data_IF_477206794811
#
_entry.id   IF_477206794811
#
_cell.length_a   1.000
_cell.length_b   1.000
_cell.length_c   1.000
_cell.angle_alpha   90.00
_cell.angle_beta   90.00
_cell.angle_gamma   90.00
#
_symmetry.space_group_name_H-M   'P 1'
#
loop_
_entity.id
_entity.type
_entity.pdbx_description
1 polymer ?
#
# COMPACT_ATOMS: atom_id res chain seq x y z
N UNK A 1 2.59 -21.55 17.62
CA UNK A 1 2.46 -21.94 16.59
C UNK A 1 2.66 -20.94 16.01
N UNK A 2 3.27 -21.18 14.45
CA UNK A 2 4.09 -20.58 13.35
C UNK A 2 2.94 -20.35 12.42
N UNK A 3 1.76 -19.20 11.90
CA UNK A 3 1.01 -19.43 10.44
C UNK A 3 1.70 -18.71 9.38
N UNK A 4 2.33 -19.35 8.32
CA UNK A 4 2.57 -18.85 7.00
C UNK A 4 1.58 -18.74 6.04
N UNK A 5 0.97 -18.01 5.43
CA UNK A 5 0.34 -18.26 4.01
C UNK A 5 1.06 -17.09 3.03
N UNK A 6 0.77 -17.82 1.53
CA UNK A 6 0.61 -17.08 0.58
C UNK A 6 -0.54 -17.29 -0.16
N UNK A 7 -0.56 -15.61 -0.87
CA UNK A 7 -2.13 -15.77 -1.71
C UNK A 7 -1.28 -15.18 -3.04
N UNK A 8 -1.55 -16.10 -4.39
CA UNK A 8 -1.16 -15.79 -5.53
C UNK A 8 -2.43 -15.53 -6.22
N UNK A 9 -2.71 -14.40 -7.11
CA UNK A 9 -4.22 -14.45 -7.64
C UNK A 9 -3.83 -13.92 -9.27
N UNK A 10 -3.97 -14.32 -10.54
CA UNK A 10 -3.77 -13.59 -11.96
C UNK A 10 -5.64 -13.71 -12.08
N UNK A 11 -5.34 -12.69 -12.99
CA UNK A 11 -6.82 -12.34 -13.43
C UNK A 11 -7.02 -11.66 -14.48
N UNK A 12 -7.50 -11.65 -16.03
CA UNK A 12 -8.00 -10.69 -16.74
C UNK A 12 -9.25 -11.24 -17.13
N UNK A 13 -9.60 -9.87 -17.50
CA UNK A 13 -11.11 -9.43 -18.29
C UNK A 13 -10.90 -8.86 -19.49
N UNK A 14 -11.94 -9.13 -20.24
CA UNK A 14 -12.00 -7.74 -21.27
C UNK A 14 -12.64 -6.88 -21.12
N UNK A 15 -13.55 -6.68 -19.84
CA UNK A 15 -14.18 -5.09 -19.90
C UNK A 15 -13.97 -5.03 -18.49
N UNK A 16 -14.63 -5.86 -17.15
CA UNK A 16 -14.89 -5.41 -16.03
C UNK A 16 -14.29 -6.03 -14.87
N UNK A 17 -13.19 -5.98 -13.93
CA UNK A 17 -12.87 -6.58 -12.88
C UNK A 17 -13.17 -6.35 -11.79
N UNK A 18 -13.72 -6.59 -10.89
CA UNK A 18 -14.18 -6.43 -9.21
C UNK A 18 -13.51 -7.05 -8.84
N UNK A 19 -12.81 -6.89 -7.73
CA UNK A 19 -12.15 -8.02 -6.84
C UNK A 19 -11.77 -7.00 -5.35
N UNK A 20 -12.47 -7.89 -4.26
CA UNK A 20 -12.95 -7.71 -3.28
C UNK A 20 -12.46 -8.64 -2.33
N UNK A 21 -10.79 -8.57 -1.86
CA UNK A 21 -10.12 -9.35 -0.61
C UNK A 21 -10.53 -8.70 0.21
N UNK A 22 -10.70 -9.60 1.17
CA UNK A 22 -10.84 -9.22 2.94
C UNK A 22 -10.11 -10.45 3.53
N UNK A 23 -9.26 -10.05 4.43
CA UNK A 23 -8.08 -11.14 4.94
C UNK A 23 -8.30 -10.61 6.84
N UNK A 24 -8.55 -11.37 7.64
CA UNK A 24 -8.39 -11.52 8.76
C UNK A 24 -7.64 -12.99 9.48
N UNK A 25 -6.66 -12.73 10.41
CA UNK A 25 -5.69 -13.01 10.95
C UNK A 25 -5.33 -12.99 12.66
N UNK A 26 -5.16 -14.17 13.49
CA UNK A 26 -4.09 -14.22 14.43
C UNK A 26 -3.23 -15.29 15.01
N UNK A 27 -2.61 -14.95 15.35
CA UNK A 27 -1.33 -15.91 15.42
C UNK A 27 -0.62 -15.30 16.92
N UNK A 28 -0.84 -16.39 18.11
CA UNK A 28 -0.10 -16.18 19.17
C UNK A 28 1.30 -15.92 19.24
N UNK A 29 2.04 -16.52 18.20
CA UNK A 29 3.80 -16.12 18.21
C UNK A 29 3.71 -15.36 16.69
N UNK A 30 3.97 -15.94 15.63
CA UNK A 30 4.17 -16.09 14.48
C UNK A 30 3.63 -16.04 13.45
N UNK A 31 3.14 -14.90 12.59
CA UNK A 31 2.43 -14.64 11.71
C UNK A 31 3.26 -13.95 10.33
N UNK A 32 3.35 -14.88 9.38
CA UNK A 32 3.73 -14.40 7.84
C UNK A 32 2.65 -14.07 6.84
N UNK A 33 2.22 -13.51 6.05
CA UNK A 33 1.47 -13.45 5.05
C UNK A 33 2.12 -12.61 3.61
N UNK A 34 1.97 -13.29 2.92
CA UNK A 34 2.41 -12.59 1.42
C UNK A 34 1.01 -12.37 0.36
N UNK A 35 0.79 -11.68 -0.07
CA UNK A 35 -0.13 -11.56 -1.35
C UNK A 35 0.96 -10.98 -2.47
N UNK A 36 0.18 -11.64 -3.53
CA UNK A 36 0.16 -11.17 -4.95
C UNK A 36 -1.00 -11.26 -5.87
N UNK A 37 -0.90 -10.27 -6.41
CA UNK A 37 -1.98 -9.98 -7.19
C UNK A 37 -1.52 -9.50 -8.19
N UNK A 38 -1.82 -10.09 -9.75
CA UNK A 38 -1.57 -9.58 -11.12
C UNK A 38 -3.16 -9.55 -11.67
N UNK A 39 -3.64 -8.21 -12.19
CA UNK A 39 -4.75 -8.02 -12.70
C UNK A 39 -4.64 -7.23 -13.62
N UNK A 40 -5.30 -7.32 -14.59
CA UNK A 40 -5.56 -7.33 -16.12
C UNK A 40 -6.87 -6.75 -15.96
N UNK A 41 -7.58 -5.57 -16.94
CA UNK A 41 -8.44 -5.16 -17.59
C UNK A 41 -8.88 -4.30 -18.69
N UNK A 42 -9.60 -4.60 -19.78
CA UNK A 42 -9.38 -3.47 -20.84
C UNK A 42 -10.38 -2.68 -20.55
N UNK A 43 -11.08 -2.10 -19.71
CA UNK A 43 -11.85 -1.17 -19.47
C UNK A 43 -11.65 -0.76 -18.15
N UNK A 44 -12.23 -1.52 -16.77
CA UNK A 44 -12.78 -1.03 -15.87
C UNK A 44 -12.01 -2.08 -14.62
N UNK A 45 -11.00 -1.41 -13.90
CA UNK A 45 -10.87 -2.81 -12.83
C UNK A 45 -10.81 -1.72 -11.59
N UNK A 46 -11.67 -2.29 -10.39
CA UNK A 46 -11.83 -2.18 -9.29
C UNK A 46 -11.29 -2.66 -8.67
N UNK A 47 -10.29 -2.72 -7.26
CA UNK A 47 -9.64 -3.37 -6.54
C UNK A 47 -9.59 -2.85 -5.07
N UNK A 48 -10.49 -3.81 -4.06
CA UNK A 48 -10.55 -3.26 -2.47
C UNK A 48 -9.58 -4.43 -1.96
N UNK A 49 -8.80 -4.21 -0.93
CA UNK A 49 -8.11 -5.12 -0.44
C UNK A 49 -7.74 -4.57 1.11
N UNK A 50 -8.57 -5.53 2.10
CA UNK A 50 -8.61 -5.08 3.55
C UNK A 50 -8.07 -5.98 4.05
N UNK A 51 -6.89 -5.41 4.88
CA UNK A 51 -6.03 -6.85 5.51
C UNK A 51 -6.26 -6.46 7.22
N UNK A 52 -6.98 -7.31 8.38
CA UNK A 52 -6.47 -6.99 9.67
C UNK A 52 -5.58 -8.51 9.96
N UNK A 53 -4.96 -8.01 11.31
CA UNK A 53 -3.38 -8.79 11.18
C UNK A 53 -3.26 -8.64 12.51
N UNK A 54 -2.83 -9.53 13.47
CA UNK A 54 -2.67 -9.34 14.87
C UNK A 54 -1.65 -10.85 15.22
N UNK A 55 -0.34 -10.29 15.81
CA UNK A 55 0.34 -11.41 16.73
C UNK A 55 1.17 -11.19 17.63
N UNK A 56 1.43 -11.63 19.00
CA UNK A 56 1.68 -11.39 20.31
C UNK A 56 3.32 -11.35 19.83
N UNK A 57 3.96 -11.69 18.86
CA UNK A 57 5.41 -11.74 19.30
C UNK A 57 6.06 -11.45 17.53
N UNK A 58 5.75 -11.86 16.70
CA UNK A 58 6.36 -11.19 15.02
C UNK A 58 5.27 -11.37 14.19
N UNK A 59 4.75 -9.78 13.42
CA UNK A 59 4.11 -10.20 12.41
C UNK A 59 4.76 -9.78 10.93
N UNK A 60 5.33 -10.41 9.78
CA UNK A 60 5.56 -10.14 8.50
C UNK A 60 4.81 -10.15 7.78
N UNK A 61 4.77 -9.08 6.91
CA UNK A 61 3.69 -9.27 5.64
C UNK A 61 4.12 -8.48 4.77
N UNK A 62 4.01 -8.94 3.37
CA UNK A 62 4.45 -8.38 2.19
C UNK A 62 3.50 -7.95 0.87
N UNK A 63 3.27 -7.61 0.41
CA UNK A 63 2.07 -7.35 -0.46
C UNK A 63 2.44 -6.82 -1.81
N UNK A 64 2.28 -7.11 -2.89
CA UNK A 64 2.74 -7.04 -4.58
C UNK A 64 1.49 -6.97 -5.57
N UNK A 65 1.46 -5.84 -6.07
CA UNK A 65 0.18 -5.40 -6.88
C UNK A 65 0.55 -4.89 -8.39
N UNK A 66 0.33 -5.77 -9.46
CA UNK A 66 0.42 -5.17 -10.44
C UNK A 66 -0.79 -5.04 -11.50
N UNK A 67 -1.19 -4.21 -11.40
CA UNK A 67 -2.54 -3.59 -12.04
C UNK A 67 -2.49 -3.06 -13.06
N UNK A 68 -3.23 -3.37 -14.43
CA UNK A 68 -3.50 -2.63 -15.56
C UNK A 68 -4.50 -2.63 -16.19
N UNK A 69 -5.08 -1.31 -16.41
CA UNK A 69 -6.33 -1.08 -17.10
C UNK A 69 -6.09 0.26 -17.87
N UNK A 70 -6.74 0.07 -19.12
CA UNK A 70 -6.84 0.36 -20.24
C UNK A 70 -7.44 2.10 -19.90
N UNK A 71 -8.54 2.14 -19.13
CA UNK A 71 -9.40 3.18 -19.04
C UNK A 71 -9.30 4.01 -17.63
N UNK A 72 -9.53 2.90 -16.34
CA UNK A 72 -9.97 3.34 -15.61
C UNK A 72 -9.38 2.45 -14.06
N UNK A 73 -9.04 2.79 -13.67
CA UNK A 73 -8.25 1.95 -12.59
C UNK A 73 -8.76 2.70 -10.99
N UNK A 74 -8.95 1.70 -10.18
CA UNK A 74 -9.45 2.39 -8.77
C UNK A 74 -8.92 1.48 -7.70
N UNK A 75 -8.24 1.64 -7.13
CA UNK A 75 -7.58 1.16 -6.15
C UNK A 75 -7.73 1.35 -4.75
N UNK A 76 -8.13 1.07 -4.01
CA UNK A 76 -8.25 0.95 -2.39
C UNK A 76 -7.65 -0.19 -1.46
N UNK A 77 -6.66 0.42 -0.41
CA UNK A 77 -5.87 -0.60 0.32
C UNK A 77 -6.17 -0.27 1.76
N UNK A 78 -6.48 -0.53 2.58
CA UNK A 78 -6.65 -0.63 4.25
C UNK A 78 -6.17 -2.08 4.61
N UNK A 79 -4.97 -1.19 5.80
CA UNK A 79 -4.35 -2.55 6.22
C UNK A 79 -4.40 -1.87 7.74
N UNK A 80 -4.72 -3.02 8.65
CA UNK A 80 -4.39 -2.90 9.85
C UNK A 80 -3.76 -3.35 10.96
N UNK A 81 -2.46 -3.38 11.37
CA UNK A 81 -2.01 -4.65 11.76
C UNK A 81 -1.17 -4.25 13.24
N UNK A 82 -1.08 -5.13 14.36
CA UNK A 82 -1.00 -5.16 15.33
C UNK A 82 0.44 -6.42 15.99
N UNK A 83 1.35 -6.25 16.84
CA UNK A 83 2.17 -7.10 17.32
C UNK A 83 2.83 -6.00 18.94
N UNK A 84 2.67 -7.10 19.87
CA UNK A 84 2.95 -6.89 21.07
C UNK A 84 4.78 -6.84 20.92
N UNK A 85 5.37 -7.51 19.95
CA UNK A 85 6.82 -6.99 20.13
C UNK A 85 7.43 -6.64 18.81
N UNK A 86 7.41 -7.27 17.96
CA UNK A 86 8.04 -6.86 16.72
C UNK A 86 7.21 -7.06 15.47
N UNK A 87 6.74 -5.42 15.07
CA UNK A 87 6.31 -5.65 13.70
C UNK A 87 6.89 -5.13 12.33
N UNK A 88 7.45 -6.28 11.97
CA UNK A 88 9.10 -5.86 10.76
C UNK A 88 8.01 -5.89 9.69
N UNK A 89 7.28 -5.19 8.93
CA UNK A 89 6.58 -4.90 8.30
C UNK A 89 7.61 -4.61 6.61
N UNK A 90 7.72 -5.11 5.87
CA UNK A 90 8.31 -5.20 4.45
C UNK A 90 6.96 -4.99 3.37
N UNK A 91 6.45 -3.98 3.68
CA UNK A 91 5.40 -3.34 2.41
C UNK A 91 5.52 -3.00 0.96
N UNK A 92 6.51 -4.43 0.35
CA UNK A 92 6.90 -3.30 -1.40
C UNK A 92 5.21 -3.64 -1.80
N UNK A 93 4.38 -2.62 -1.41
CA UNK A 93 3.61 -2.26 -2.74
C UNK A 93 4.52 -2.24 -4.22
N UNK A 94 4.83 -2.67 -4.89
CA UNK A 94 5.16 -2.66 -6.04
C UNK A 94 4.49 -2.41 -7.03
N UNK A 95 3.52 -1.44 -6.74
CA UNK A 95 2.97 -0.96 -8.48
C UNK A 95 3.77 -0.46 -9.65
N UNK A 96 3.05 -1.35 -10.57
CA UNK A 96 3.04 -0.42 -11.62
C UNK A 96 1.71 -0.38 -12.60
N UNK A 97 1.16 0.60 -12.51
CA UNK A 97 -0.31 0.65 -13.19
C UNK A 97 0.23 1.82 -14.52
N UNK A 98 -0.51 1.13 -15.29
CA UNK A 98 -0.32 1.60 -16.92
C UNK A 98 -2.34 2.13 -16.93
N UNK A 99 -2.47 3.49 -16.86
CA UNK A 99 -3.83 3.59 -16.83
C UNK A 99 -3.97 4.50 -18.06
N UNK A 100 -4.98 4.89 -19.30
CA UNK A 100 -4.88 5.41 -20.69
C UNK A 100 -5.82 6.45 -20.20
N UNK A 101 -6.20 6.89 -19.19
CA UNK A 101 -7.54 7.94 -18.54
C UNK A 101 -7.15 8.34 -17.00
N UNK A 102 -7.74 7.34 -16.43
CA UNK A 102 -8.19 7.80 -15.13
C UNK A 102 -7.39 6.65 -13.86
N UNK A 103 -6.44 7.22 -12.92
CA UNK A 103 -5.74 6.30 -11.94
C UNK A 103 -6.22 6.84 -10.46
N UNK A 104 -7.25 6.13 -9.49
CA UNK A 104 -7.73 6.67 -8.40
C UNK A 104 -7.05 5.44 -7.65
N UNK A 105 -6.23 6.13 -6.50
CA UNK A 105 -5.71 5.22 -5.77
C UNK A 105 -5.75 5.99 -3.93
N UNK A 106 -6.51 5.23 -3.18
CA UNK A 106 -5.86 5.34 -1.59
C UNK A 106 -5.27 4.24 -0.61
N UNK A 107 -4.13 4.35 0.03
CA UNK A 107 -3.75 4.02 0.61
C UNK A 107 -3.72 4.71 2.18
N UNK A 108 -4.25 3.33 3.31
CA UNK A 108 -5.17 3.87 4.21
C UNK A 108 -3.94 2.59 5.50
N UNK A 109 -3.19 3.23 5.50
CA UNK A 109 -2.08 1.70 6.84
C UNK A 109 -2.50 2.75 8.87
N UNK A 110 -2.63 1.72 9.31
CA UNK A 110 -2.70 1.67 10.46
C UNK A 110 -2.34 0.55 11.11
N UNK A 111 -0.74 1.02 12.05
CA UNK A 111 0.14 -0.26 13.11
C UNK A 111 0.62 0.50 14.34
N UNK A 112 0.29 -0.41 14.56
CA UNK A 112 1.10 -0.52 16.22
C UNK A 112 2.09 -1.36 17.13
N UNK A 113 2.97 -0.99 17.34
CA UNK A 113 4.02 -2.15 18.37
C UNK A 113 4.72 -1.90 19.41
N UNK A 114 4.76 -2.70 19.84
CA UNK A 114 5.18 -2.22 21.28
C UNK A 114 6.84 -1.61 21.38
N UNK A 115 7.75 -2.45 20.37
CA UNK A 115 9.19 -2.27 20.25
C UNK A 115 9.40 -1.45 19.00
N UNK A 116 9.20 -2.41 17.98
CA UNK A 116 9.68 -2.30 16.60
C UNK A 116 8.85 -1.63 15.74
N UNK A 117 8.63 -0.79 14.82
CA UNK A 117 7.43 -0.90 13.80
C UNK A 117 8.52 -0.26 12.75
N UNK A 118 9.04 -1.09 11.76
CA UNK A 118 9.52 -0.96 10.21
C UNK A 118 8.42 -0.90 9.10
N UNK A 119 8.66 -0.01 8.37
CA UNK A 119 7.54 0.36 7.32
C UNK A 119 8.44 0.58 6.15
N UNK A 120 8.44 -0.39 4.66
CA UNK A 120 9.33 0.08 3.72
C UNK A 120 7.91 0.49 2.70
N UNK A 121 7.49 1.25 1.63
CA UNK A 121 6.47 1.95 0.92
C UNK A 121 7.27 2.27 -0.76
N UNK A 122 6.89 1.11 -1.70
CA UNK A 122 7.07 1.56 -3.35
C UNK A 122 6.33 1.71 -3.53
N UNK A 123 5.93 2.96 -4.81
CA UNK A 123 5.03 3.13 -5.39
C UNK A 123 5.27 3.39 -6.70
N UNK A 124 5.06 3.19 -8.00
CA UNK A 124 5.34 3.62 -9.32
C UNK A 124 4.16 3.61 -10.44
N UNK A 125 3.42 4.82 -10.38
CA UNK A 125 2.54 5.06 -11.00
C UNK A 125 2.22 5.40 -12.53
N UNK A 126 1.61 5.20 -13.57
CA UNK A 126 1.43 6.04 -14.73
C UNK A 126 -0.02 6.05 -15.29
N UNK A 127 0.10 7.59 -15.63
CA UNK A 127 -1.48 7.79 -15.95
C UNK A 127 -1.04 8.46 -17.32
N UNK A 128 -2.30 8.71 -18.00
CA UNK A 128 -1.65 9.27 -19.21
C UNK A 128 -3.02 10.86 -19.30
N UNK A 129 -3.73 10.50 -18.50
CA UNK A 129 -4.50 12.10 -17.77
C UNK A 129 -4.59 12.16 -16.55
N UNK A 130 -5.19 11.53 -15.92
CA UNK A 130 -5.51 12.18 -14.30
C UNK A 130 -5.19 10.80 -13.32
N UNK A 131 -4.44 11.38 -12.14
CA UNK A 131 -3.52 10.34 -11.32
C UNK A 131 -4.44 11.47 -10.06
N UNK A 132 -4.59 10.61 -8.94
CA UNK A 132 -5.27 11.05 -7.72
C UNK A 132 -4.80 9.56 -6.95
N UNK A 133 -4.16 10.16 -5.98
CA UNK A 133 -2.94 9.82 -4.71
C UNK A 133 -3.44 9.88 -3.57
N UNK A 134 -4.03 9.33 -2.48
CA UNK A 134 -4.35 9.48 -1.06
C UNK A 134 -3.76 8.59 -0.19
N UNK A 135 -2.47 8.83 0.58
CA UNK A 135 -1.81 8.13 1.32
C UNK A 135 -2.56 8.93 2.91
N UNK A 136 -2.65 7.72 3.66
CA UNK A 136 -3.07 8.19 5.38
C UNK A 136 -1.88 7.15 6.05
N UNK A 137 -0.84 7.11 6.68
CA UNK A 137 -0.02 6.61 7.21
C UNK A 137 -0.63 7.08 9.01
N UNK A 138 -0.62 5.96 9.94
CA UNK A 138 -0.87 5.97 11.03
C UNK A 138 -0.24 4.77 11.78
N UNK A 139 0.90 5.82 12.68
CA UNK A 139 1.85 4.74 13.01
C UNK A 139 2.21 5.04 14.55
N UNK A 140 2.30 3.96 15.78
CA UNK A 140 2.85 3.95 16.77
C UNK A 140 3.23 3.00 17.52
N UNK A 141 4.67 3.34 18.05
CA UNK A 141 6.07 2.20 18.21
C UNK A 141 6.35 3.26 20.26
N UNK A 142 6.65 1.93 20.82
CA UNK A 142 7.02 2.29 22.35
C UNK A 142 8.90 3.00 22.22
N UNK A 143 9.19 2.19 20.94
CA UNK A 143 10.86 2.38 21.07
C UNK A 143 11.21 2.95 19.75
N UNK A 144 11.24 2.02 18.75
CA UNK A 144 11.81 2.58 17.20
C UNK A 144 10.61 2.22 16.02
N UNK A 145 10.65 3.33 15.65
CA UNK A 145 10.06 3.77 14.38
C UNK A 145 10.84 3.82 13.28
N UNK A 146 10.74 2.50 12.42
CA UNK A 146 11.66 3.57 11.07
C UNK A 146 10.43 3.26 9.52
N UNK A 147 10.63 4.63 9.25
CA UNK A 147 9.52 4.81 7.67
C UNK A 147 10.41 5.31 6.50
N UNK A 148 10.67 4.31 5.19
CA UNK A 148 10.97 4.81 4.16
C UNK A 148 9.79 4.83 2.74
N UNK A 149 9.49 5.61 2.45
CA UNK A 149 8.24 5.66 1.59
C UNK A 149 9.71 6.49 0.19
N UNK A 150 8.97 5.53 -0.84
CA UNK A 150 9.97 5.74 -2.30
C UNK A 150 8.15 5.74 -3.37
N UNK A 151 8.22 6.90 -4.22
CA UNK A 151 7.04 7.35 -5.32
C UNK A 151 7.50 8.18 -6.34
N UNK A 152 7.05 7.53 -7.41
CA UNK A 152 7.49 7.37 -8.60
C UNK A 152 6.10 7.75 -9.47
N UNK A 153 5.98 9.12 -9.73
CA UNK A 153 4.23 9.37 -10.48
C UNK A 153 4.66 10.05 -11.56
N UNK A 154 4.25 9.66 -12.41
CA UNK A 154 3.93 10.41 -14.05
C UNK A 154 2.23 10.07 -14.10
N UNK A 155 2.39 11.49 -14.59
CA UNK A 155 0.67 12.10 -14.89
C UNK A 155 1.12 13.13 -16.05
N UNK A 156 0.40 13.07 -17.58
CA UNK A 156 0.61 13.90 -18.46
C UNK A 156 -0.18 15.05 -18.27
N UNK A 157 -1.59 15.23 -17.33
CA UNK A 157 -2.43 16.04 -17.27
C UNK A 157 -2.52 16.87 -15.72
N UNK A 158 -3.12 15.98 -15.16
CA UNK A 158 -2.95 16.46 -13.87
C UNK A 158 -2.93 15.56 -12.67
N UNK A 159 -1.99 15.78 -11.58
CA UNK A 159 -1.71 15.03 -10.45
C UNK A 159 -2.13 15.47 -9.10
N UNK A 160 -2.90 14.90 -8.52
CA UNK A 160 -3.49 15.29 -7.68
C UNK A 160 -2.93 14.51 -6.03
N UNK A 161 -2.00 15.06 -4.89
CA UNK A 161 -1.50 14.16 -3.92
C UNK A 161 -1.41 14.51 -2.35
N UNK A 162 -2.65 13.99 -1.81
CA UNK A 162 -2.73 14.11 -0.23
C UNK A 162 -2.02 13.13 0.16
N UNK A 163 -0.87 13.38 0.74
CA UNK A 163 -0.07 12.63 2.08
C UNK A 163 -0.55 13.10 3.41
N UNK A 164 -0.60 12.21 4.47
CA UNK A 164 -0.60 12.70 5.66
C UNK A 164 -0.11 11.51 6.84
N UNK A 165 0.79 12.12 7.33
CA UNK A 165 1.66 11.23 8.41
C UNK A 165 1.06 11.45 9.41
N UNK A 166 0.42 10.53 10.57
CA UNK A 166 0.66 10.91 12.08
C UNK A 166 1.57 9.41 12.79
N UNK A 167 2.37 10.02 13.14
CA UNK A 167 4.22 9.02 13.61
C UNK A 167 4.15 9.54 15.22
N UNK A 168 4.30 8.31 15.85
CA UNK A 168 4.74 8.28 17.43
C UNK A 168 5.76 7.49 17.77
N UNK A 169 6.81 7.95 18.23
CA UNK A 169 7.83 7.23 18.56
C UNK A 169 8.33 7.51 19.83
N UNK A 170 8.67 6.62 21.15
CA UNK A 170 9.22 7.32 22.39
C UNK A 170 10.31 7.07 22.61
N UNK A 171 11.09 6.71 21.71
CA UNK A 171 13.04 6.52 21.61
C UNK A 171 13.41 7.19 20.20
N UNK A 172 13.06 6.85 19.28
CA UNK A 172 13.36 6.44 17.98
C UNK A 172 12.87 6.73 17.19
N UNK A 173 12.35 7.84 16.14
CA UNK A 173 12.19 7.78 14.80
C UNK A 173 13.19 7.94 13.56
N UNK A 174 13.41 7.35 12.60
CA UNK A 174 14.29 7.33 11.29
C UNK A 174 12.73 7.66 10.16
N UNK A 175 13.03 8.37 9.33
CA UNK A 175 11.85 8.58 8.72
C UNK A 175 12.88 9.15 7.06
N UNK A 176 12.68 8.64 6.19
CA UNK A 176 13.29 8.67 4.85
C UNK A 176 11.96 8.71 3.67
N UNK A 177 11.59 9.86 2.94
CA UNK A 177 10.58 9.94 1.92
C UNK A 177 11.32 10.67 0.89
N UNK A 178 11.04 9.96 -0.38
CA UNK A 178 11.69 10.31 -1.58
C UNK A 178 11.03 10.32 -2.63
N UNK A 179 9.94 11.43 -3.29
CA UNK A 179 9.53 11.85 -3.85
C UNK A 179 10.01 12.25 -5.39
N UNK A 180 9.49 11.43 -6.45
CA UNK A 180 9.96 11.78 -8.10
C UNK A 180 8.52 11.75 -8.75
N UNK A 181 7.90 13.21 -9.03
CA UNK A 181 6.88 13.28 -10.20
C UNK A 181 7.39 13.79 -11.39
N UNK A 182 6.39 13.63 -12.30
CA UNK A 182 6.54 14.10 -13.17
C UNK A 182 5.24 14.61 -14.17
N UNK A 183 4.62 15.99 -14.18
CA UNK A 183 3.76 16.24 -14.53
C UNK A 183 3.73 17.28 -15.65
N UNK A 184 2.77 17.11 -16.72
CA UNK A 184 3.15 17.90 -17.68
C UNK A 184 2.58 19.31 -18.17
N UNK A 185 1.35 19.54 -17.01
CA UNK A 185 0.45 20.58 -16.63
C UNK A 185 -0.13 20.89 -15.77
N UNK A 186 -0.65 19.93 -14.87
CA UNK A 186 -1.21 20.66 -13.13
C UNK A 186 -0.87 19.26 -12.56
N UNK A 187 -0.13 20.34 -11.50
CA UNK A 187 0.22 19.52 -10.12
C UNK A 187 -0.54 20.43 -8.75
N UNK A 188 -1.05 19.55 -8.12
CA UNK A 188 -1.49 19.68 -6.63
C UNK A 188 -1.40 18.83 -5.46
N UNK A 189 -0.42 19.24 -4.99
CA UNK A 189 0.62 18.37 -3.63
C UNK A 189 -0.06 18.92 -2.32
N UNK A 190 -0.57 18.40 -1.47
CA UNK A 190 -0.38 18.32 -0.21
C UNK A 190 0.14 17.03 0.94
N UNK A 191 0.98 17.92 1.85
CA UNK A 191 1.93 16.84 2.66
C UNK A 191 1.41 17.00 4.34
#
# INVERSE_FOLDING_TARGET
MFLHMSIQLFMQANMFLHLYIQLLLQANRFLHLSVQLRLQANRFLHVFLQLRMQANLLLHLSIQLFLQANWFLHLSVQLRLQANRFLHLFLQLRMRMQANRFLHLSIQLRMLANRFLHLSIQLRLQANRFLHLSIQLRMQANSFLHLSIQLFLQANMFLHLPIQLLLQANRFLHLSVQLRLQANRFLHLSI
#
